data_IF_138535787079
#
_entry.id   IF_138535787079
#
_cell.length_a   1.000
_cell.length_b   1.000
_cell.length_c   1.000
_cell.angle_alpha   90.00
_cell.angle_beta   90.00
_cell.angle_gamma   90.00
#
_symmetry.space_group_name_H-M   'P 1'
#
loop_
_entity.id
_entity.type
_entity.pdbx_description
1 polymer ?
#
# COMPACT_ATOMS: atom_id res chain seq x y z
N UNK A 1 -49.14 -18.27 25.12
CA UNK A 1 -48.11 -17.29 25.08
C UNK A 1 -46.98 -18.08 24.75
N UNK A 2 -46.61 -17.72 23.28
CA UNK A 2 -45.60 -19.07 22.75
C UNK A 2 -44.05 -17.74 22.27
N UNK A 3 -42.99 -18.13 23.22
CA UNK A 3 -41.94 -17.13 22.35
C UNK A 3 -40.91 -17.98 21.24
N UNK A 4 -41.21 -16.89 20.28
CA UNK A 4 -40.74 -17.49 19.41
C UNK A 4 -38.84 -17.39 19.86
N UNK A 5 -38.02 -17.99 19.48
CA UNK A 5 -36.59 -17.88 19.72
C UNK A 5 -35.79 -16.71 18.76
N UNK A 6 -35.51 -15.82 19.72
CA UNK A 6 -34.64 -14.46 18.94
C UNK A 6 -33.08 -15.23 18.35
N UNK A 7 -33.47 -15.18 16.64
CA UNK A 7 -32.24 -15.62 15.99
C UNK A 7 -30.69 -14.63 16.54
N UNK A 8 -29.80 -14.98 17.35
CA UNK A 8 -28.32 -14.11 17.52
C UNK A 8 -28.31 -13.54 16.10
N UNK A 9 -28.46 -12.08 16.53
CA UNK A 9 -28.08 -11.36 15.23
C UNK A 9 -26.19 -11.76 14.64
N UNK A 10 -26.50 -12.57 13.59
CA UNK A 10 -24.93 -12.98 12.79
C UNK A 10 -24.23 -12.10 12.11
N UNK A 11 -24.76 -10.66 11.90
CA UNK A 11 -23.80 -9.75 11.46
C UNK A 11 -22.72 -9.05 12.09
N UNK A 12 -22.69 -9.30 13.43
CA UNK A 12 -21.84 -8.67 14.42
C UNK A 12 -20.62 -9.43 14.41
N UNK A 13 -20.80 -11.11 14.48
CA UNK A 13 -19.24 -11.39 14.74
C UNK A 13 -18.76 -11.67 13.69
N UNK A 14 -19.30 -12.09 12.43
CA UNK A 14 -18.59 -12.11 11.18
C UNK A 14 -17.50 -10.83 10.48
N UNK A 15 -17.92 -10.21 12.06
CA UNK A 15 -16.51 -8.90 11.21
C UNK A 15 -15.98 -8.54 12.50
N UNK A 16 -15.15 -9.48 13.02
CA UNK A 16 -14.65 -9.09 14.29
C UNK A 16 -13.26 -9.28 13.95
N UNK A 17 -11.94 -8.94 15.11
CA UNK A 17 -10.56 -8.92 14.41
C UNK A 17 -10.61 -10.33 15.43
N UNK A 18 -11.37 -10.98 15.95
CA UNK A 18 -11.28 -12.34 16.45
C UNK A 18 -11.56 -13.51 15.58
N UNK A 19 -12.27 -13.38 14.71
CA UNK A 19 -12.50 -13.91 13.43
C UNK A 19 -11.65 -13.64 11.76
N UNK A 20 -10.76 -12.78 11.65
CA UNK A 20 -9.77 -12.58 11.48
C UNK A 20 -10.71 -11.74 10.32
N UNK A 21 -11.92 -10.57 10.37
CA UNK A 21 -12.61 -9.68 9.89
C UNK A 21 -13.06 -10.83 8.61
N UNK A 22 -13.36 -12.18 8.74
CA UNK A 22 -14.09 -13.47 8.16
C UNK A 22 -13.36 -13.72 6.93
N UNK A 23 -11.87 -13.91 7.50
CA UNK A 23 -11.33 -13.45 5.48
C UNK A 23 -10.86 -14.81 4.95
N UNK A 24 -11.22 -16.15 6.03
CA UNK A 24 -11.90 -17.64 5.17
C UNK A 24 -12.21 -17.64 4.39
N UNK A 25 -13.46 -17.18 5.06
CA UNK A 25 -15.26 -16.74 4.26
C UNK A 25 -14.94 -16.03 3.02
N UNK A 26 -14.41 -14.80 3.18
CA UNK A 26 -13.99 -13.72 2.12
C UNK A 26 -13.17 -14.60 1.00
N UNK A 27 -12.59 -15.17 1.51
CA UNK A 27 -11.40 -15.95 0.42
C UNK A 27 -12.03 -17.18 -0.22
N UNK A 28 -12.75 -17.91 0.10
CA UNK A 28 -13.73 -18.94 -0.29
C UNK A 28 -14.82 -18.41 -1.04
N UNK A 29 -15.67 -17.30 -1.09
CA UNK A 29 -16.40 -16.71 -1.48
C UNK A 29 -15.84 -16.57 -3.08
N UNK A 30 -14.25 -15.89 -2.84
CA UNK A 30 -13.69 -14.61 -4.11
C UNK A 30 -13.28 -16.14 -4.94
N UNK A 31 -12.82 -16.98 -4.71
CA UNK A 31 -12.31 -18.13 -5.50
C UNK A 31 -13.56 -18.88 -6.06
N UNK A 32 -14.37 -19.03 -5.30
CA UNK A 32 -15.33 -19.53 -6.08
C UNK A 32 -16.02 -18.62 -7.29
N UNK A 33 -16.13 -17.13 -6.97
CA UNK A 33 -16.42 -16.56 -7.90
C UNK A 33 -15.58 -16.35 -9.47
N UNK A 34 -13.88 -16.52 -8.76
CA UNK A 34 -13.02 -16.78 -9.80
C UNK A 34 -13.48 -18.00 -10.64
N UNK A 35 -13.36 -18.73 -10.48
CA UNK A 35 -14.10 -19.93 -10.84
C UNK A 35 -15.18 -19.96 -11.74
N UNK A 36 -16.32 -19.06 -11.27
CA UNK A 36 -17.46 -18.84 -12.28
C UNK A 36 -17.21 -17.95 -13.56
N UNK A 37 -15.76 -16.74 -13.05
CA UNK A 37 -15.76 -16.25 -14.07
C UNK A 37 -14.49 -17.01 -14.75
N UNK A 38 -13.81 -18.17 -15.02
CA UNK A 38 -13.08 -18.68 -15.79
C UNK A 38 -13.91 -19.55 -16.59
N UNK A 39 -14.99 -20.06 -16.23
CA UNK A 39 -16.04 -21.29 -16.74
C UNK A 39 -16.87 -20.33 -17.37
N UNK A 40 -17.22 -19.19 -17.31
CA UNK A 40 -17.98 -18.33 -18.51
C UNK A 40 -17.11 -18.22 -19.52
N UNK A 41 -15.38 -17.88 -19.31
CA UNK A 41 -14.51 -17.41 -20.18
C UNK A 41 -14.63 -18.34 -21.37
N UNK A 42 -14.37 -19.50 -20.84
CA UNK A 42 -14.22 -20.83 -21.54
C UNK A 42 -15.63 -21.43 -22.13
N UNK A 43 -17.09 -21.11 -21.57
CA UNK A 43 -17.97 -21.35 -22.39
C UNK A 43 -18.03 -19.98 -23.60
N UNK A 44 -17.44 -18.73 -23.31
CA UNK A 44 -18.18 -17.59 -24.50
C UNK A 44 -18.36 -18.03 -25.79
N UNK A 45 -16.89 -18.65 -26.26
CA UNK A 45 -17.68 -19.23 -27.69
C UNK A 45 -18.79 -19.98 -27.78
N UNK A 46 -18.81 -21.04 -27.10
CA UNK A 46 -20.17 -21.82 -27.06
C UNK A 46 -21.63 -20.86 -26.75
N UNK A 47 -21.42 -20.02 -25.89
CA UNK A 47 -22.83 -19.41 -25.90
C UNK A 47 -22.86 -18.32 -27.06
N UNK A 48 -21.74 -17.85 -27.62
CA UNK A 48 -21.90 -16.99 -28.57
C UNK A 48 -22.43 -17.84 -30.19
N UNK A 49 -22.30 -19.03 -30.10
CA UNK A 49 -22.60 -19.77 -31.28
C UNK A 49 -24.51 -20.18 -31.27
N UNK A 50 -24.79 -20.73 -29.69
CA UNK A 50 -25.82 -20.52 -29.93
C UNK A 50 -27.12 -19.44 -29.57
N UNK A 51 -26.87 -17.98 -29.78
CA UNK A 51 -27.15 -16.66 -29.99
C UNK A 51 -27.46 -15.92 -31.22
N UNK A 52 -28.72 -15.95 -31.23
CA UNK A 52 -28.67 -14.73 -32.54
C UNK A 52 -27.56 -13.86 -32.82
N UNK A 53 -27.44 -13.68 -33.68
CA UNK A 53 -25.77 -12.55 -34.13
C UNK A 53 -26.46 -11.33 -33.71
N UNK A 54 -27.32 -10.83 -33.89
CA UNK A 54 -28.29 -9.37 -32.93
C UNK A 54 -27.67 -9.13 -31.33
N UNK A 55 -27.37 -10.50 -30.89
CA UNK A 55 -27.21 -10.19 -29.51
C UNK A 55 -25.33 -9.90 -29.30
N UNK A 56 -24.99 -10.60 -30.28
CA UNK A 56 -23.37 -10.17 -29.90
C UNK A 56 -22.64 -9.01 -29.32
N UNK A 57 -23.68 -7.97 -29.72
CA UNK A 57 -22.92 -6.48 -28.45
C UNK A 57 -22.97 -6.79 -27.11
N UNK A 58 -24.10 -7.12 -27.10
CA UNK A 58 -25.12 -7.49 -25.32
C UNK A 58 -23.91 -8.40 -24.54
N UNK A 59 -23.92 -9.55 -25.66
CA UNK A 59 -22.81 -10.60 -24.82
C UNK A 59 -21.66 -9.90 -24.85
N UNK A 60 -21.03 -9.25 -25.86
CA UNK A 60 -19.40 -8.58 -25.36
C UNK A 60 -19.58 -7.38 -24.51
N UNK A 61 -20.69 -6.47 -23.93
CA UNK A 61 -21.06 -5.64 -22.42
C UNK A 61 -20.92 -6.49 -21.51
N UNK A 62 -21.35 -7.92 -21.48
CA UNK A 62 -21.79 -8.94 -20.53
C UNK A 62 -20.50 -9.61 -19.93
N UNK A 63 -19.57 -9.68 -20.86
CA UNK A 63 -18.08 -9.89 -20.19
C UNK A 63 -17.53 -8.81 -19.98
N UNK A 64 -17.54 -7.55 -20.61
CA UNK A 64 -16.36 -6.43 -20.11
C UNK A 64 -16.87 -5.69 -19.06
N UNK A 65 -18.48 -5.98 -19.08
CA UNK A 65 -18.50 -4.90 -17.54
C UNK A 65 -19.16 -6.07 -16.32
N UNK A 66 -19.26 -6.93 -16.38
CA UNK A 66 -19.94 -7.89 -15.17
C UNK A 66 -19.01 -8.90 -15.48
N UNK A 67 -18.31 -9.50 -16.14
CA UNK A 67 -17.51 -10.62 -15.98
C UNK A 67 -16.13 -10.47 -15.65
N UNK A 68 -15.52 -9.35 -15.97
CA UNK A 68 -14.32 -8.60 -16.38
C UNK A 68 -14.08 -8.20 -15.01
N UNK A 69 -14.92 -7.20 -14.48
CA UNK A 69 -15.33 -6.57 -13.30
C UNK A 69 -15.40 -7.33 -12.46
N UNK A 70 -15.03 -8.89 -12.30
CA UNK A 70 -15.04 -9.32 -11.21
C UNK A 70 -13.36 -9.39 -10.28
N UNK A 71 -12.08 -9.20 -11.64
CA UNK A 71 -11.40 -8.76 -10.85
C UNK A 71 -11.06 -7.59 -9.80
N UNK A 72 -11.64 -6.62 -10.52
CA UNK A 72 -11.63 -5.51 -9.39
C UNK A 72 -12.22 -5.88 -8.23
N UNK A 73 -13.59 -6.22 -8.29
CA UNK A 73 -13.82 -6.56 -7.03
C UNK A 73 -13.14 -7.34 -5.66
N UNK A 74 -12.09 -8.96 -6.63
CA UNK A 74 -11.49 -9.19 -5.58
C UNK A 74 -10.53 -8.57 -5.34
N UNK A 75 -9.88 -7.63 -6.58
CA UNK A 75 -8.63 -6.89 -5.37
C UNK A 75 -9.35 -6.36 -4.86
N UNK A 76 -10.26 -5.41 -4.81
CA UNK A 76 -11.09 -4.31 -3.91
C UNK A 76 -10.90 -5.28 -1.76
N UNK A 77 -11.82 -6.23 -2.20
CA UNK A 77 -11.79 -7.11 -1.61
C UNK A 77 -10.56 -7.44 -0.56
N UNK A 78 -9.58 -7.87 -1.26
CA UNK A 78 -8.34 -8.20 -0.30
C UNK A 78 -7.29 -6.88 0.01
N UNK A 79 -7.74 -5.41 -0.38
CA UNK A 79 -7.20 -4.85 -0.49
C UNK A 79 -7.38 -4.02 1.09
N UNK A 80 -8.92 -4.00 0.96
CA UNK A 80 -9.05 -3.61 2.38
C UNK A 80 -9.05 -4.77 3.67
N UNK A 81 -9.11 -5.98 3.16
CA UNK A 81 -8.95 -7.18 4.19
C UNK A 81 -7.11 -7.31 4.35
N UNK A 82 -6.28 -6.65 3.95
CA UNK A 82 -5.10 -6.56 4.08
C UNK A 82 -4.62 -5.46 4.88
N UNK A 83 -5.46 -3.85 5.00
CA UNK A 83 -5.41 -3.16 5.33
C UNK A 83 -5.92 -3.14 7.05
N UNK A 84 -7.07 -4.28 7.48
CA UNK A 84 -7.98 -4.23 8.35
C UNK A 84 -6.93 -5.78 9.32
N UNK A 85 -5.99 -6.01 8.73
CA UNK A 85 -5.12 -7.05 9.05
C UNK A 85 -3.60 -6.32 9.92
N UNK A 86 -3.18 -5.25 9.55
CA UNK A 86 -2.12 -4.25 9.41
C UNK A 86 -2.43 -3.01 10.45
N UNK A 87 -2.27 -2.91 11.49
CA UNK A 87 -2.50 -1.93 12.26
C UNK A 87 -1.20 -0.68 12.05
N UNK A 88 -1.58 -0.18 11.00
CA UNK A 88 -0.42 1.20 10.30
C UNK A 88 -0.62 2.31 10.93
N UNK A 89 -2.01 2.80 11.55
CA UNK A 89 -2.21 3.95 12.05
C UNK A 89 -1.64 4.64 12.31
N UNK A 90 -0.62 4.47 13.33
CA UNK A 90 0.24 4.80 14.00
C UNK A 90 1.67 4.90 13.39
N UNK A 91 1.80 4.63 12.98
CA UNK A 91 3.27 5.09 12.20
C UNK A 91 3.93 6.10 11.44
N UNK A 92 2.80 6.69 10.74
CA UNK A 92 3.47 7.61 10.12
C UNK A 92 3.62 9.12 11.31
N UNK A 93 3.65 8.93 12.34
CA UNK A 93 3.83 9.84 13.49
C UNK A 93 5.06 9.46 14.46
N UNK A 94 4.64 8.26 14.36
CA UNK A 94 6.27 7.24 14.98
C UNK A 94 7.33 7.73 14.09
N UNK A 95 7.48 7.41 12.99
CA UNK A 95 8.49 7.54 11.55
C UNK A 95 8.52 9.39 11.62
N UNK A 96 7.39 9.58 11.55
CA UNK A 96 8.16 11.53 11.81
C UNK A 96 8.44 12.35 12.88
N UNK A 97 8.21 11.81 14.55
CA UNK A 97 8.96 12.10 15.68
C UNK A 97 10.15 11.18 15.71
N UNK A 98 10.69 10.49 15.23
CA UNK A 98 12.11 10.57 15.14
C UNK A 98 12.99 11.25 14.50
N UNK A 99 14.01 11.62 15.07
CA UNK A 99 15.01 12.91 15.05
C UNK A 99 15.96 11.96 13.93
N UNK A 100 16.02 12.61 13.04
CA UNK A 100 16.70 12.87 11.19
C UNK A 100 17.85 14.23 11.24
N UNK A 101 17.17 14.43 12.64
CA UNK A 101 18.95 15.93 12.40
C UNK A 101 19.94 15.45 13.70
N UNK A 102 20.30 14.95 13.11
CA UNK A 102 21.76 14.10 13.78
C UNK A 102 23.33 14.05 12.85
N UNK A 103 24.16 14.28 13.85
CA UNK A 103 25.33 14.35 13.41
C UNK A 103 25.99 13.41 13.08
N UNK A 104 25.49 12.41 13.93
CA UNK A 104 26.47 10.89 13.18
C UNK A 104 25.09 10.04 13.12
N UNK A 105 25.36 9.23 11.47
CA UNK A 105 24.37 7.94 11.72
C UNK A 105 24.80 6.87 12.68
N UNK A 106 23.58 6.49 13.24
CA UNK A 106 23.46 5.20 14.33
C UNK A 106 23.76 4.10 13.52
N UNK A 107 24.64 2.36 14.29
CA UNK A 107 24.51 1.45 14.09
C UNK A 107 23.46 0.45 13.42
N UNK A 108 22.55 1.51 14.33
CA UNK A 108 21.15 0.37 14.32
C UNK A 108 20.20 0.95 13.56
N UNK A 109 19.13 0.67 13.22
CA UNK A 109 17.70 0.96 13.18
C UNK A 109 16.85 1.48 13.90
N UNK A 110 15.89 2.85 14.11
CA UNK A 110 14.77 3.30 14.62
C UNK A 110 14.53 1.82 15.34
N UNK A 111 13.42 2.01 16.30
CA UNK A 111 12.85 1.02 16.97
C UNK A 111 11.58 0.93 16.19
N UNK A 112 11.23 1.97 15.73
CA UNK A 112 9.83 1.69 14.43
C UNK A 112 9.88 0.63 13.52
N UNK A 113 11.30 0.19 12.92
CA UNK A 113 11.70 -0.66 12.41
C UNK A 113 10.77 -2.05 12.21
N UNK A 114 11.98 -2.17 13.90
CA UNK A 114 11.20 -3.46 14.60
C UNK A 114 9.63 -3.96 14.62
N UNK A 115 8.76 -3.08 15.12
CA UNK A 115 7.45 -2.94 15.43
C UNK A 115 6.55 -3.28 14.16
N UNK A 116 7.42 -2.26 13.28
CA UNK A 116 6.66 -2.52 12.07
C UNK A 116 7.19 -4.19 11.27
N UNK A 117 8.10 -4.62 10.88
CA UNK A 117 8.35 -5.84 10.72
C UNK A 117 7.54 -6.79 12.00
N UNK A 118 7.28 -6.41 13.14
CA UNK A 118 6.46 -7.14 14.09
C UNK A 118 4.96 -7.24 13.69
N UNK A 119 4.57 -5.99 12.80
CA UNK A 119 2.99 -5.85 12.37
C UNK A 119 3.12 -7.05 11.06
N UNK A 120 4.18 -6.62 9.99
CA UNK A 120 4.03 -7.63 9.04
C UNK A 120 4.43 -9.17 9.40
N UNK A 121 5.19 -9.56 10.35
CA UNK A 121 5.02 -11.14 10.93
C UNK A 121 3.36 -11.44 11.50
N UNK A 122 2.99 -10.61 11.85
CA UNK A 122 1.72 -10.94 12.34
C UNK A 122 0.48 -10.79 11.14
N UNK A 123 0.90 -10.61 10.40
CA UNK A 123 0.30 -10.64 9.29
C UNK A 123 0.23 -11.25 8.60
N UNK A 124 1.40 -12.11 8.19
CA UNK A 124 1.94 -13.06 7.80
C UNK A 124 1.23 -14.45 8.53
N UNK A 125 1.50 -14.64 9.86
CA UNK A 125 0.45 -15.74 10.65
C UNK A 125 -0.94 -15.50 10.31
N UNK A 126 -1.09 -14.39 10.79
CA UNK A 126 -2.81 -14.23 9.98
C UNK A 126 -3.21 -14.64 9.01
N UNK A 127 -2.64 -14.78 7.90
CA UNK A 127 -3.10 -15.17 6.32
C UNK A 127 -2.65 -17.07 6.58
N UNK A 128 -1.59 -17.37 7.20
CA UNK A 128 -1.29 -18.76 7.13
C UNK A 128 -2.56 -19.34 8.43
N UNK A 129 -2.78 -18.76 9.71
CA UNK A 129 -4.25 -19.65 10.14
C UNK A 129 -5.60 -19.39 9.66
N UNK A 130 -5.78 -17.98 8.66
CA UNK A 130 -7.13 -18.22 7.90
C UNK A 130 -6.85 -19.32 6.78
N UNK A 131 -5.86 -20.16 6.53
CA UNK A 131 -5.63 -20.36 5.48
C UNK A 131 -5.79 -20.32 3.85
N UNK A 132 -5.27 -19.21 3.73
CA UNK A 132 -5.63 -18.44 2.74
C UNK A 132 -4.91 -19.13 1.31
N UNK A 133 -4.78 -19.35 -0.07
CA UNK A 133 -4.24 -19.94 -0.54
C UNK A 133 -3.87 -19.32 -1.41
N UNK A 134 -1.96 -19.91 -1.76
CA UNK A 134 -1.39 -19.10 -2.32
C UNK A 134 -1.51 -18.25 -3.21
N UNK A 135 -2.20 -17.97 -4.02
CA UNK A 135 -2.46 -17.21 -5.01
C UNK A 135 -3.50 -15.92 -4.55
N UNK A 136 -4.48 -15.97 -3.70
CA UNK A 136 -4.88 -14.83 -2.71
C UNK A 136 -3.91 -14.35 -1.81
N UNK A 137 -3.08 -15.10 -1.31
CA UNK A 137 -2.21 -14.57 -0.28
C UNK A 137 -1.35 -13.88 -0.74
N UNK A 138 -0.60 -14.50 -2.06
CA UNK A 138 0.44 -13.41 -2.69
C UNK A 138 -0.51 -11.97 -3.58
N UNK A 139 -1.50 -12.23 -3.56
CA UNK A 139 -2.32 -10.52 -4.33
C UNK A 139 -2.58 -9.95 -2.56
N UNK A 140 -2.89 -10.91 -1.44
CA UNK A 140 -2.99 -9.95 -0.19
C UNK A 140 -1.79 -9.34 0.44
N UNK A 141 -0.24 -10.08 0.29
CA UNK A 141 0.80 -9.67 0.16
C UNK A 141 1.02 -8.35 -0.84
N UNK A 142 0.84 -8.05 -1.75
CA UNK A 142 1.09 -7.39 -2.82
C UNK A 142 0.69 -6.07 -2.20
N UNK A 143 -1.25 -5.84 -2.18
CA UNK A 143 -1.44 -5.29 -1.16
C UNK A 143 -1.09 -4.41 0.25
N UNK A 144 -0.81 -5.42 0.77
CA UNK A 144 -0.16 -5.22 2.19
C UNK A 144 1.36 -4.26 2.00
N UNK A 145 1.93 -4.59 1.37
CA UNK A 145 3.23 -3.95 0.72
C UNK A 145 3.08 -2.11 0.07
N UNK A 146 2.10 -2.36 -0.93
CA UNK A 146 1.77 -1.10 -1.50
C UNK A 146 1.48 -0.26 -0.41
N UNK A 147 0.45 -0.97 0.27
CA UNK A 147 -0.01 0.30 1.95
C UNK A 147 1.13 0.24 2.94
N UNK A 148 2.03 -0.32 3.12
CA UNK A 148 3.40 -0.56 3.66
C UNK A 148 4.39 0.90 3.17
N UNK A 149 4.36 0.89 1.84
CA UNK A 149 5.02 1.91 0.53
C UNK A 149 4.34 3.27 1.41
N UNK A 150 3.43 3.26 0.98
CA UNK A 150 2.47 4.43 1.41
C UNK A 150 2.77 5.21 2.66
N UNK A 151 2.44 4.48 3.81
CA UNK A 151 2.81 4.65 5.19
C UNK A 151 4.50 5.35 5.60
N UNK A 152 5.02 4.53 4.89
CA UNK A 152 6.10 4.95 5.15
C UNK A 152 6.97 6.37 4.29
N UNK A 153 6.24 6.17 3.27
CA UNK A 153 6.57 7.73 2.26
C UNK A 153 5.92 8.67 3.38
N UNK A 154 4.83 8.40 3.66
CA UNK A 154 3.83 9.38 4.46
C UNK A 154 4.74 9.77 5.83
N UNK A 155 4.90 9.09 6.49
CA UNK A 155 5.82 8.82 8.02
C UNK A 155 7.16 10.16 7.34
N UNK A 156 8.15 9.60 6.44
CA UNK A 156 9.78 10.29 6.05
C UNK A 156 8.94 12.03 5.51
N UNK A 157 7.72 11.76 4.69
CA UNK A 157 8.05 13.18 4.39
C UNK A 157 7.08 14.59 5.44
N UNK A 158 6.71 13.78 6.61
CA UNK A 158 6.20 14.84 7.81
C UNK A 158 7.59 14.64 8.40
N UNK A 159 8.73 14.70 8.16
CA UNK A 159 9.96 14.64 8.68
C UNK A 159 10.36 15.95 9.01
N UNK A 160 10.73 17.18 9.50
CA UNK A 160 10.79 19.03 9.38
C UNK A 160 12.04 18.89 9.14
N UNK A 161 13.02 18.30 9.66
CA UNK A 161 14.68 18.62 9.87
C UNK A 161 15.14 17.43 9.55
N UNK A 162 16.04 17.13 8.24
CA UNK A 162 16.99 16.04 8.10
C UNK A 162 18.35 16.59 7.46
N UNK A 163 19.02 16.13 8.32
CA UNK A 163 20.65 15.93 8.10
C UNK A 163 20.92 15.18 6.88
N UNK A 164 21.98 15.39 6.15
CA UNK A 164 22.69 14.47 5.67
C UNK A 164 23.10 12.60 6.04
N UNK A 165 23.51 12.74 7.56
CA UNK A 165 23.69 11.75 7.88
C UNK A 165 22.21 10.86 8.60
N UNK A 166 21.47 12.33 8.68
CA UNK A 166 19.98 11.84 8.89
C UNK A 166 19.24 11.37 7.76
N UNK A 167 19.48 11.58 6.44
CA UNK A 167 18.98 10.81 5.07
C UNK A 167 20.18 9.46 5.01
N UNK A 168 21.04 8.97 5.44
CA UNK A 168 21.73 8.37 5.60
C UNK A 168 20.66 7.30 6.77
N UNK A 169 20.50 7.68 7.70
CA UNK A 169 19.69 6.68 8.56
C UNK A 169 17.83 6.74 8.24
N UNK A 170 17.69 7.55 7.37
CA UNK A 170 16.47 7.17 6.53
C UNK A 170 16.37 5.95 5.50
N UNK A 171 17.48 5.61 5.10
CA UNK A 171 18.15 4.54 4.10
C UNK A 171 18.24 3.80 5.00
N UNK A 172 18.92 3.38 6.29
CA UNK A 172 19.42 2.96 7.13
C UNK A 172 17.68 1.73 7.30
N UNK A 173 16.92 2.93 8.04
CA UNK A 173 15.50 2.40 8.12
C UNK A 173 14.86 1.68 7.38
N UNK A 174 15.00 2.17 6.06
CA UNK A 174 14.13 1.83 4.85
C UNK A 174 14.93 0.09 4.47
N UNK A 175 15.71 0.16 4.53
CA UNK A 175 16.38 -1.22 3.93
C UNK A 175 16.57 -2.24 5.29
N UNK A 176 16.47 -1.79 6.51
CA UNK A 176 16.31 -2.97 7.61
C UNK A 176 14.69 -3.11 7.89
N UNK A 177 13.87 -2.29 7.47
CA UNK A 177 12.26 -2.85 7.21
C UNK A 177 12.29 -3.98 5.83
N UNK A 178 12.99 -3.30 5.04
CA UNK A 178 12.92 -4.24 3.36
C UNK A 178 12.62 -6.02 3.69
N UNK A 179 14.95 -5.51 4.36
CA UNK A 179 15.65 -7.09 4.75
C UNK A 179 14.06 -7.94 5.78
N UNK A 180 13.70 -7.18 6.78
CA UNK A 180 12.34 -7.64 8.22
C UNK A 180 11.93 -8.47 7.18
N UNK A 181 10.85 -7.39 6.45
CA UNK A 181 9.92 -7.87 5.27
C UNK A 181 10.08 -9.16 4.01
N UNK A 182 11.43 -9.07 3.80
CA UNK A 182 11.95 -10.51 2.23
C UNK A 182 11.83 -11.38 3.05
N UNK A 183 12.51 -11.54 4.59
CA UNK A 183 12.31 -12.18 5.45
C UNK A 183 10.93 -12.98 5.56
N UNK A 184 10.00 -12.45 5.22
CA UNK A 184 8.46 -13.02 5.95
C UNK A 184 7.41 -13.26 4.83
N UNK A 185 7.83 -12.34 3.54
CA UNK A 185 7.27 -12.64 2.25
C UNK A 185 7.30 -13.51 1.72
N UNK A 186 6.59 -13.96 0.71
CA UNK A 186 6.55 -14.76 -0.48
C UNK A 186 7.82 -14.52 -1.09
N UNK A 187 8.65 -15.71 -1.66
CA UNK A 187 9.61 -15.87 -2.46
C UNK A 187 9.30 -15.03 -3.86
N UNK A 188 8.12 -15.09 -4.42
CA UNK A 188 7.70 -14.35 -5.50
C UNK A 188 7.06 -13.15 -5.36
N UNK A 189 7.19 -12.65 -3.90
CA UNK A 189 7.18 -11.33 -4.06
C UNK A 189 8.02 -10.23 -3.49
N UNK A 190 8.49 -9.48 -4.20
CA UNK A 190 9.36 -8.14 -4.48
C UNK A 190 9.49 -7.13 -3.29
N UNK A 191 9.34 -6.98 -1.93
CA UNK A 191 9.08 -6.31 -1.32
C UNK A 191 10.47 -4.88 -1.86
N UNK A 192 11.36 -5.21 -2.46
CA UNK A 192 12.41 -4.44 -2.59
C UNK A 192 11.78 -3.16 -3.74
N UNK A 193 11.17 -3.80 -4.84
CA UNK A 193 10.49 -3.06 -5.81
C UNK A 193 9.39 -2.18 -5.26
N UNK A 194 8.75 -2.85 -4.42
CA UNK A 194 7.48 -2.24 -3.71
C UNK A 194 7.87 -0.73 -2.67
N UNK A 195 9.29 -0.93 -2.58
CA UNK A 195 9.49 -0.02 -1.72
C UNK A 195 10.22 1.08 -2.70
N UNK A 196 10.29 0.85 -3.65
CA UNK A 196 11.47 1.78 -4.96
C UNK A 196 10.86 3.57 -3.91
N UNK A 197 9.36 3.51 -4.34
CA UNK A 197 8.86 4.83 -4.24
C UNK A 197 9.30 5.31 -2.76
N UNK A 198 9.40 4.66 -1.78
CA UNK A 198 10.12 5.91 -0.35
C UNK A 198 11.74 6.06 -1.01
N UNK A 199 12.53 4.73 -1.39
CA UNK A 199 13.57 4.71 -1.49
C UNK A 199 13.74 6.36 -2.41
N UNK A 200 13.54 6.37 -3.47
CA UNK A 200 12.99 7.93 -4.36
C UNK A 200 12.91 8.62 -3.65
N UNK A 201 12.15 9.12 -3.33
CA UNK A 201 11.29 9.95 -1.84
C UNK A 201 12.82 10.75 -1.31
N UNK A 202 13.47 9.56 -0.52
CA UNK A 202 14.96 9.89 0.30
C UNK A 202 15.40 10.51 -0.61
N UNK A 203 16.10 9.67 -2.01
CA UNK A 203 16.69 10.18 -2.92
C UNK A 203 16.92 11.61 -3.70
N UNK A 204 15.93 11.88 -3.44
CA UNK A 204 14.91 13.47 -3.75
C UNK A 204 16.01 14.39 -2.80
N UNK A 205 16.31 14.49 -1.70
CA UNK A 205 17.14 14.59 -0.91
C UNK A 205 18.53 15.69 -1.54
N UNK A 206 19.15 14.53 -2.31
CA UNK A 206 19.86 15.12 -2.99
C UNK A 206 19.95 15.54 -4.74
N UNK A 207 18.96 15.71 -5.12
CA UNK A 207 18.39 16.10 -6.38
C UNK A 207 18.91 17.73 -5.82
N UNK A 208 20.03 18.16 -7.02
CA UNK A 208 19.99 20.16 -6.91
C UNK A 208 18.68 20.63 -6.91
N UNK A 209 18.78 21.95 -6.52
CA UNK A 209 17.82 23.17 -6.09
C UNK A 209 17.34 23.63 -7.68
N UNK A 210 18.21 23.27 -8.47
CA UNK A 210 17.54 23.84 -10.01
C UNK A 210 17.09 22.63 -10.65
N UNK A 211 16.85 21.49 -10.18
CA UNK A 211 16.14 20.30 -10.85
C UNK A 211 14.89 19.81 -9.88
N UNK A 212 14.95 20.62 -8.59
CA UNK A 212 13.98 20.06 -7.92
C UNK A 212 12.22 20.15 -8.50
N UNK A 213 12.23 21.11 -9.58
CA UNK A 213 10.95 21.39 -10.18
C UNK A 213 10.37 20.22 -10.81
N UNK A 214 11.70 20.06 -12.12
CA UNK A 214 11.98 19.51 -12.98
C UNK A 214 11.52 17.61 -12.41
N UNK A 215 12.20 17.31 -11.60
CA UNK A 215 11.98 16.06 -10.64
C UNK A 215 10.59 15.83 -10.15
N UNK A 216 10.08 16.54 -9.48
CA UNK A 216 8.90 16.30 -8.93
C UNK A 216 7.63 16.30 -10.39
N UNK A 217 8.06 17.31 -11.16
CA UNK A 217 6.88 16.90 -12.25
C UNK A 217 7.56 15.12 -12.94
N UNK A 218 8.34 14.72 -13.21
CA UNK A 218 8.82 13.34 -13.63
C UNK A 218 8.16 12.52 -12.98
N UNK A 219 7.83 12.90 -11.60
CA UNK A 219 7.52 11.76 -10.28
C UNK A 219 5.83 12.03 -9.57
N UNK A 220 4.86 11.89 -10.58
CA UNK A 220 3.40 12.14 -10.17
C UNK A 220 2.94 11.16 -9.12
N UNK A 221 3.44 10.29 -8.79
CA UNK A 221 3.11 9.64 -7.62
C UNK A 221 3.14 9.70 -6.22
N UNK A 222 3.84 11.10 -6.25
CA UNK A 222 4.07 11.88 -4.76
C UNK A 222 3.16 12.71 -4.83
N UNK A 223 2.09 12.91 -3.78
CA UNK A 223 0.91 14.19 -3.48
C UNK A 223 1.95 15.33 -3.15
N UNK A 224 0.91 16.33 -3.57
CA UNK A 224 1.26 17.88 -3.57
C UNK A 224 1.98 18.45 -2.35
N UNK A 225 0.93 17.36 -1.32
CA UNK A 225 1.83 17.61 -0.11
C UNK A 225 3.48 17.24 0.71
N UNK A 226 3.33 16.11 -0.03
CA UNK A 226 4.85 15.04 0.02
C UNK A 226 6.06 16.01 -0.34
N UNK A 227 5.73 16.67 -1.75
CA UNK A 227 6.49 17.56 -2.68
C UNK A 227 6.77 19.07 -1.57
N UNK A 228 5.68 19.87 -0.87
CA UNK A 228 6.26 20.77 -0.86
C UNK A 228 6.74 20.60 0.51
N UNK A 229 6.64 19.42 1.09
CA UNK A 229 7.61 19.21 2.56
C UNK A 229 8.87 19.10 2.54
N UNK A 230 9.37 17.73 1.46
CA UNK A 230 10.57 17.61 0.42
C UNK A 230 11.28 18.75 0.55
N UNK A 231 10.25 19.82 -0.08
CA UNK A 231 11.16 20.77 -0.91
C UNK A 231 11.37 21.84 0.48
N UNK A 232 10.59 22.02 1.47
CA UNK A 232 10.81 22.85 2.82
C UNK A 232 11.77 22.06 3.60
N UNK A 233 12.22 20.88 3.78
CA UNK A 233 13.22 20.58 4.22
C UNK A 233 14.31 20.39 3.67
N UNK A 234 14.71 20.59 2.81
CA UNK A 234 15.90 20.39 1.93
C UNK A 234 16.24 22.42 1.64
N UNK A 235 15.76 23.00 1.80
CA UNK A 235 15.57 23.78 1.54
C UNK A 235 16.04 25.22 3.25
N UNK A 236 15.63 24.18 4.16
CA UNK A 236 16.28 24.61 5.10
C UNK A 236 17.31 23.99 5.66
N UNK A 237 17.95 22.71 5.35
CA UNK A 237 19.33 22.36 5.66
C UNK A 237 20.05 22.90 4.65
N UNK A 238 19.87 23.83 3.62
CA UNK A 238 20.64 24.56 2.58
C UNK A 238 20.76 25.99 2.92
N UNK A 239 19.88 26.22 3.92
CA UNK A 239 19.93 27.89 4.45
C UNK A 239 19.16 28.57 3.17
N UNK A 240 18.15 28.08 2.47
CA UNK A 240 17.95 28.35 1.01
C UNK A 240 17.22 29.96 1.68
N UNK A 241 17.40 31.19 0.54
CA UNK A 241 16.67 32.39 0.91
C UNK A 241 14.76 32.32 1.39
N UNK A 242 14.13 33.39 2.08
CA UNK A 242 12.63 32.59 2.14
C UNK A 242 12.45 33.39 0.97
N UNK A 243 12.72 34.04 0.33
CA UNK A 243 12.33 34.62 -0.70
C UNK A 243 12.17 33.60 -2.08
N UNK A 244 13.33 32.84 -2.45
CA UNK A 244 13.99 31.92 -3.17
C UNK A 244 12.53 30.69 -2.70
N UNK A 245 12.37 30.36 -1.59
CA UNK A 245 12.17 29.40 -0.86
C UNK A 245 10.37 29.50 -1.35
N UNK A 246 9.97 30.33 -1.29
CA UNK A 246 8.39 31.20 -1.81
C UNK A 246 8.61 30.68 -3.05
N UNK A 247 9.21 31.31 -3.94
CA UNK A 247 9.44 31.13 -5.65
C UNK A 247 8.81 29.67 -5.86
N UNK A 248 10.06 29.11 -5.40
CA UNK A 248 9.96 27.85 -5.50
C UNK A 248 8.53 26.44 -5.10
N UNK A 249 8.09 27.24 -4.32
CA UNK A 249 7.20 26.37 -3.52
C UNK A 249 6.04 26.72 -4.41
N UNK A 250 5.35 28.41 -4.88
CA UNK A 250 4.97 28.47 -5.65
C UNK A 250 4.91 27.29 -6.99
N UNK A 251 5.97 27.35 -7.59
CA UNK A 251 6.25 25.92 -8.40
C UNK A 251 5.64 24.59 -8.27
N UNK A 252 5.96 24.50 -7.56
CA UNK A 252 5.86 22.79 -6.92
C UNK A 252 4.18 22.50 -6.53
N UNK A 253 3.31 24.04 -6.19
CA UNK A 253 1.85 23.58 -5.86
C UNK A 253 0.95 23.76 -7.15
N UNK A 254 2.33 24.00 -8.01
CA UNK A 254 1.41 24.51 -9.51
C UNK A 254 1.35 22.79 -10.40
N UNK A 255 1.63 21.92 -9.96
CA UNK A 255 2.09 20.38 -10.59
C UNK A 255 1.28 19.49 -9.94
N UNK A 256 -0.40 20.30 -9.79
CA UNK A 256 -1.42 19.23 -9.81
C UNK A 256 -2.20 19.48 -10.90
#
# INVERSE_FOLDING_TARGET
>A
QGEAPTSPRSGAMVMSSGNLFALKERSVAVESLMAIVDELHRARGAIQAVLPPSESQRLDHFYSRTVDAASDLQEHIFHTASLRLLDLSRYPSRISERRYDVAEVGVKQSEWVGELVGEVRQFAEKLTVAGVGAATGRLMWNKALDALAQILLEGFSRVRRCTVEGRAAMTLDLQGFIKGTESLSPRDVDAHSKMRIVDNYIKAFYVPEQELVHWAHTHPEYTRTQLVNLVTCIADNNKMKRKALKDLLVQIESIA
#
